data_IF_472691535822
#
_entry.id   IF_472691535822
#
_cell.length_a   1.000
_cell.length_b   1.000
_cell.length_c   1.000
_cell.angle_alpha   90.00
_cell.angle_beta   90.00
_cell.angle_gamma   90.00
#
_symmetry.space_group_name_H-M   'P 1'
#
loop_
_entity.id
_entity.type
_entity.pdbx_description
1 polymer ?
#
# COMPACT_ATOMS: atom_id res chain seq x y z
N UNK A 1 -12.38 -24.74 7.59
CA UNK A 1 -12.99 -25.03 7.07
C UNK A 1 -14.07 -23.71 7.01
N UNK A 2 -13.73 -23.49 5.62
CA UNK A 2 -14.61 -22.02 4.65
C UNK A 2 -15.83 -22.90 4.72
N UNK A 3 -16.66 -22.04 5.41
CA UNK A 3 -18.26 -22.19 4.77
C UNK A 3 -19.15 -20.99 4.12
N UNK A 4 -18.59 -20.74 2.91
CA UNK A 4 -19.21 -19.32 2.02
C UNK A 4 -21.26 -19.60 2.76
N UNK A 5 -21.33 -18.89 3.06
CA UNK A 5 -22.94 -18.27 2.90
C UNK A 5 -23.43 -17.26 2.27
N UNK A 6 -23.87 -17.43 0.90
CA UNK A 6 -24.30 -16.34 -0.13
C UNK A 6 -25.88 -16.25 0.36
N UNK A 7 -26.27 -14.95 0.93
CA UNK A 7 -27.45 -14.59 1.11
C UNK A 7 -27.92 -13.73 -0.02
N UNK A 8 -28.68 -14.06 -0.96
CA UNK A 8 -29.69 -13.29 -1.96
C UNK A 8 -30.67 -12.30 -1.21
N UNK A 9 -30.73 -11.40 -1.39
CA UNK A 9 -31.72 -10.66 -0.53
C UNK A 9 -32.25 -10.04 -2.10
N UNK A 10 -33.76 -10.16 -2.75
CA UNK A 10 -34.41 -9.95 -3.78
C UNK A 10 -35.67 -8.76 -3.21
N UNK A 11 -35.15 -7.99 -3.62
CA UNK A 11 -36.46 -6.30 -3.59
C UNK A 11 -36.59 -5.90 -5.00
N UNK A 12 -38.09 -6.58 -5.56
CA UNK A 12 -38.28 -5.90 -7.15
C UNK A 12 -39.10 -4.34 -7.17
N UNK A 13 -38.50 -3.73 -8.18
CA UNK A 13 -39.39 -2.84 -8.93
C UNK A 13 -39.26 -2.19 -9.79
N UNK A 14 -38.96 -2.71 -11.12
CA UNK A 14 -39.03 -1.33 -12.34
C UNK A 14 -37.92 -0.62 -12.43
N UNK A 15 -36.83 -1.37 -12.91
CA UNK A 15 -36.52 -0.29 -13.98
C UNK A 15 -35.81 -0.98 -15.18
N UNK A 16 -36.14 -0.11 -16.35
CA UNK A 16 -35.80 -1.08 -17.63
C UNK A 16 -34.59 -1.41 -17.72
N UNK A 17 -34.55 -3.15 -18.28
CA UNK A 17 -33.30 -3.32 -18.34
C UNK A 17 -32.70 -2.90 -19.81
N UNK A 18 -31.63 -2.03 -19.55
CA UNK A 18 -31.15 -1.54 -20.81
C UNK A 18 -30.12 -2.85 -21.10
N UNK A 19 -30.78 -3.41 -22.34
CA UNK A 19 -29.62 -4.94 -22.28
C UNK A 19 -28.20 -4.40 -22.89
N UNK A 20 -26.77 -4.18 -21.97
CA UNK A 20 -25.82 -4.20 -22.66
C UNK A 20 -25.21 -5.56 -23.22
N UNK A 21 -25.19 -5.38 -24.25
CA UNK A 21 -24.61 -6.68 -24.70
C UNK A 21 -23.16 -6.51 -24.80
N UNK A 22 -22.91 -8.00 -23.53
CA UNK A 22 -21.82 -7.96 -23.59
C UNK A 22 -20.34 -8.15 -25.17
N UNK A 23 -19.60 -7.17 -25.04
CA UNK A 23 -19.03 -7.84 -25.93
C UNK A 23 -18.08 -8.81 -25.48
N UNK A 24 -18.30 -9.80 -26.92
CA UNK A 24 -17.44 -11.07 -26.58
C UNK A 24 -15.42 -10.04 -26.67
N UNK A 25 -15.32 -10.23 -24.82
CA UNK A 25 -13.93 -10.58 -24.63
C UNK A 25 -13.14 -11.50 -25.97
N UNK A 26 -12.44 -10.64 -26.67
CA UNK A 26 -11.32 -11.04 -27.31
C UNK A 26 -10.45 -11.99 -26.92
N UNK A 27 -10.33 -12.89 -26.70
CA UNK A 27 -9.60 -13.66 -26.59
C UNK A 27 -7.89 -12.75 -27.03
N UNK A 28 -7.07 -12.82 -26.03
CA UNK A 28 -6.00 -12.44 -26.06
C UNK A 28 -4.86 -13.42 -27.14
N UNK A 29 -5.11 -12.49 -28.50
CA UNK A 29 -3.80 -12.97 -29.51
C UNK A 29 -2.52 -13.06 -28.43
N UNK A 30 -1.69 -14.36 -29.07
CA UNK A 30 -0.28 -14.32 -28.42
C UNK A 30 0.50 -12.98 -28.60
N UNK A 31 0.14 -12.05 -28.54
CA UNK A 31 1.41 -10.92 -28.97
C UNK A 31 1.48 -10.67 -27.39
N UNK A 32 3.01 -10.39 -27.05
CA UNK A 32 3.50 -9.83 -25.83
C UNK A 32 2.53 -8.11 -25.89
N UNK A 33 2.15 -8.36 -24.56
CA UNK A 33 1.27 -7.24 -24.54
C UNK A 33 2.30 -6.18 -24.40
N UNK A 34 2.03 -4.95 -25.07
CA UNK A 34 3.01 -3.42 -25.07
C UNK A 34 2.29 -2.80 -24.22
N UNK A 35 3.14 -2.71 -22.74
CA UNK A 35 3.14 -2.10 -22.03
C UNK A 35 3.95 -0.92 -21.95
N UNK A 36 3.24 0.34 -22.07
CA UNK A 36 3.67 1.80 -21.85
C UNK A 36 3.99 2.44 -20.73
N UNK A 37 5.53 2.93 -20.58
CA UNK A 37 5.95 3.44 -19.19
C UNK A 37 6.02 4.84 -19.53
N UNK A 38 6.22 5.90 -17.87
CA UNK A 38 6.93 6.65 -17.98
C UNK A 38 8.01 7.19 -16.91
N UNK A 39 8.76 5.97 -16.99
CA UNK A 39 9.74 5.81 -16.24
C UNK A 39 10.86 6.71 -16.14
N UNK A 40 11.29 7.44 -17.71
CA UNK A 40 11.99 8.44 -18.23
C UNK A 40 11.46 9.63 -18.06
N UNK A 41 10.25 9.88 -17.55
CA UNK A 41 9.20 11.15 -17.39
C UNK A 41 8.81 11.25 -19.36
N UNK A 42 8.98 10.16 -20.27
CA UNK A 42 8.61 10.12 -21.44
C UNK A 42 7.95 8.68 -21.87
N UNK A 43 7.06 8.85 -22.45
CA UNK A 43 6.24 7.35 -22.97
C UNK A 43 6.76 6.58 -23.61
N UNK A 44 7.61 5.21 -23.03
CA UNK A 44 8.27 4.85 -23.93
C UNK A 44 7.59 3.46 -23.55
N UNK A 45 7.98 2.09 -24.51
CA UNK A 45 7.79 0.51 -23.94
C UNK A 45 8.24 0.40 -22.81
N UNK A 46 8.03 -0.57 -22.44
CA UNK A 46 9.10 -1.07 -21.15
C UNK A 46 9.96 -1.73 -21.56
N UNK A 47 10.42 -2.46 -22.57
CA UNK A 47 11.24 -3.26 -22.85
C UNK A 47 12.56 -2.50 -23.49
N UNK A 48 11.87 -1.18 -24.14
CA UNK A 48 12.50 -0.45 -24.98
C UNK A 48 13.15 0.50 -24.24
N UNK A 49 12.97 0.99 -22.67
CA UNK A 49 13.23 2.08 -21.67
C UNK A 49 14.49 1.12 -21.17
N UNK A 50 15.57 1.59 -21.41
CA UNK A 50 17.36 1.70 -20.97
C UNK A 50 17.35 1.97 -19.65
N UNK A 51 15.90 1.08 -18.27
CA UNK A 51 16.27 1.08 -16.75
C UNK A 51 16.10 -0.18 -16.63
N UNK A 52 16.63 -0.82 -15.57
CA UNK A 52 16.48 -2.14 -15.32
C UNK A 52 14.81 -1.97 -14.21
N UNK A 53 13.93 -2.40 -14.79
CA UNK A 53 12.61 -2.07 -14.08
C UNK A 53 11.67 -3.07 -14.06
N UNK A 54 10.43 -2.93 -12.76
CA UNK A 54 9.49 -4.28 -12.95
C UNK A 54 8.16 -3.40 -13.35
N UNK A 55 7.42 -3.82 -14.14
CA UNK A 55 6.34 -3.07 -14.34
C UNK A 55 4.80 -3.81 -13.97
N UNK A 56 3.81 -3.64 -13.04
CA UNK A 56 2.58 -4.35 -13.24
C UNK A 56 1.73 -3.84 -13.33
N UNK A 57 1.15 -4.27 -14.31
CA UNK A 57 -0.22 -3.62 -15.09
C UNK A 57 -1.24 -4.00 -13.85
N UNK A 58 -2.28 -3.04 -14.70
CA UNK A 58 -3.97 -3.45 -13.41
C UNK A 58 -4.51 -4.73 -13.58
N UNK A 59 -4.36 -5.37 -14.57
CA UNK A 59 -4.36 -6.99 -14.73
C UNK A 59 -3.90 -7.69 -13.28
N UNK A 60 -2.29 -7.56 -13.15
CA UNK A 60 -1.01 -8.10 -12.58
C UNK A 60 -1.70 -7.83 -11.13
N UNK A 61 -2.13 -6.63 -10.92
CA UNK A 61 -2.55 -6.20 -9.53
C UNK A 61 -3.80 -7.04 -9.19
N UNK A 62 -5.13 -6.75 -9.91
CA UNK A 62 -6.00 -7.30 -9.36
C UNK A 62 -5.65 -9.29 -9.39
N UNK A 63 -5.12 -9.84 -10.00
CA UNK A 63 -5.03 -11.63 -10.27
C UNK A 63 -4.04 -11.77 -9.23
N UNK A 64 -3.07 -11.10 -8.77
CA UNK A 64 -2.62 -11.21 -7.91
C UNK A 64 -2.95 -10.87 -6.31
N UNK A 65 -3.95 -9.74 -6.21
CA UNK A 65 -4.73 -9.06 -5.38
C UNK A 65 -3.78 -8.43 -4.33
N UNK A 66 -3.19 -7.85 -5.13
CA UNK A 66 -2.23 -6.97 -4.56
C UNK A 66 -2.77 -5.61 -3.71
N UNK A 67 -3.47 -5.84 -2.55
CA UNK A 67 -4.39 -4.48 -1.66
C UNK A 67 -3.63 -3.96 -1.13
N UNK A 68 -2.56 -4.27 -0.62
CA UNK A 68 -1.25 -2.80 -0.27
C UNK A 68 0.10 -3.08 -0.34
N UNK A 69 0.93 -1.89 -0.26
CA UNK A 69 2.00 -2.15 -0.46
C UNK A 69 3.12 -3.27 -0.18
N UNK A 70 2.51 -3.56 1.09
CA UNK A 70 3.26 -4.63 1.78
C UNK A 70 3.22 -5.89 0.87
N UNK A 71 2.07 -6.26 0.55
CA UNK A 71 1.94 -7.22 -0.63
C UNK A 71 2.63 -7.30 -1.91
N UNK A 72 2.50 -5.92 -2.55
CA UNK A 72 3.27 -5.41 -3.60
C UNK A 72 4.52 -5.78 -3.63
N UNK A 73 5.09 -5.46 -2.16
CA UNK A 73 6.67 -5.30 -2.20
C UNK A 73 7.06 -6.99 -2.35
N UNK A 74 6.43 -7.80 -1.61
CA UNK A 74 6.72 -9.17 -1.29
C UNK A 74 6.47 -9.77 -2.53
N UNK A 75 5.78 -9.08 -3.84
CA UNK A 75 5.88 -9.44 -5.38
C UNK A 75 6.90 -9.20 -5.96
N UNK A 76 7.53 -7.99 -5.66
CA UNK A 76 8.51 -7.56 -6.60
C UNK A 76 9.97 -7.98 -6.27
N UNK A 77 10.91 -8.25 -6.73
CA UNK A 77 11.75 -8.69 -6.82
C UNK A 77 13.24 -7.97 -6.58
N UNK A 78 14.08 -7.85 -5.08
CA UNK A 78 14.55 -6.72 -5.11
C UNK A 78 13.81 -5.67 -4.07
N UNK A 79 12.82 -5.58 -4.23
CA UNK A 79 12.09 -4.29 -3.34
C UNK A 79 11.64 -6.25 -2.16
N UNK A 80 12.11 -4.77 -0.45
CA UNK A 80 11.56 -5.32 0.68
C UNK A 80 10.89 -4.28 1.45
N UNK A 81 10.75 -4.75 2.45
CA UNK A 81 9.99 -3.85 3.57
C UNK A 81 10.01 -4.20 5.00
N UNK A 82 10.78 -2.92 5.64
CA UNK A 82 10.83 -3.08 7.14
C UNK A 82 9.99 -2.45 7.99
N UNK A 83 9.48 -3.17 8.83
CA UNK A 83 8.31 -1.81 9.61
C UNK A 83 8.65 -1.89 10.87
N UNK A 84 8.66 -1.28 12.04
CA UNK A 84 8.82 -1.21 13.20
C UNK A 84 7.30 -0.59 14.12
N UNK A 85 6.61 -0.86 13.04
CA UNK A 85 5.03 -0.04 13.90
C UNK A 85 4.35 0.46 12.61
N UNK A 86 2.96 0.29 13.28
CA UNK A 86 2.11 1.50 12.44
C UNK A 86 2.91 3.07 12.03
N UNK A 87 2.58 2.74 10.50
CA UNK A 87 3.46 4.72 10.10
C UNK A 87 4.56 4.24 9.91
N UNK A 88 5.37 3.32 10.55
CA UNK A 88 6.93 3.53 10.85
C UNK A 88 7.49 2.52 9.71
N UNK A 89 7.46 2.25 8.68
CA UNK A 89 7.25 1.60 7.49
C UNK A 89 8.49 2.47 6.25
N UNK A 90 10.07 1.50 6.55
CA UNK A 90 11.45 1.57 5.69
C UNK A 90 11.19 0.44 4.38
N UNK A 91 11.05 1.12 3.37
CA UNK A 91 11.22 0.37 1.91
C UNK A 91 12.68 0.38 1.58
N UNK A 92 13.35 -1.22 1.27
CA UNK A 92 14.47 -1.11 0.81
C UNK A 92 14.67 -1.97 -0.53
N UNK A 93 15.62 -1.39 -1.25
CA UNK A 93 15.82 -2.25 -2.87
C UNK A 93 17.13 -1.94 -2.41
N UNK A 94 17.38 -3.88 -3.23
CA UNK A 94 18.62 -4.58 -3.28
C UNK A 94 20.07 -4.56 -2.21
N UNK A 95 19.50 -4.11 -1.32
CA UNK A 95 20.31 -4.05 -0.15
C UNK A 95 19.90 -2.46 0.59
N UNK A 96 19.77 -1.59 -0.53
CA UNK A 96 19.47 -0.08 0.16
C UNK A 96 18.77 0.12 0.81
N UNK A 97 18.65 0.81 2.53
CA UNK A 97 17.80 1.20 3.57
C UNK A 97 18.47 2.39 3.49
N UNK A 98 17.54 3.04 4.52
CA UNK A 98 18.08 4.19 4.79
C UNK A 98 19.33 4.12 6.18
N UNK A 99 19.44 3.02 6.74
CA UNK A 99 20.21 2.43 8.00
C UNK A 99 20.03 3.41 9.32
N UNK A 100 18.91 4.08 9.44
CA UNK A 100 18.72 4.67 9.99
C UNK A 100 19.38 6.82 9.88
N UNK A 101 19.74 6.71 8.63
CA UNK A 101 19.63 8.15 8.16
C UNK A 101 18.46 8.72 8.07
N UNK A 102 18.26 9.64 7.28
CA UNK A 102 16.91 10.87 7.54
C UNK A 102 16.32 10.95 6.49
N UNK A 103 17.12 9.98 4.99
CA UNK A 103 16.14 10.45 3.98
C UNK A 103 15.98 8.99 3.38
N UNK A 104 14.80 8.23 3.35
CA UNK A 104 14.49 7.18 2.39
C UNK A 104 15.66 7.14 1.36
N UNK A 105 16.07 5.66 1.27
CA UNK A 105 16.49 5.30 -0.26
C UNK A 105 16.16 5.14 -1.32
N UNK A 106 14.54 4.35 -1.20
CA UNK A 106 13.63 3.94 -1.92
C UNK A 106 12.42 5.27 -2.40
N UNK A 107 12.54 5.93 -2.89
CA UNK A 107 11.22 7.15 -3.31
C UNK A 107 9.62 6.63 -3.28
N UNK A 108 8.76 6.54 -3.34
CA UNK A 108 7.42 6.45 -3.53
C UNK A 108 6.98 7.52 -3.96
N UNK A 109 6.50 7.24 -5.42
CA UNK A 109 5.66 8.44 -5.85
C UNK A 109 4.27 8.18 -6.54
N UNK A 110 3.24 9.03 -6.48
CA UNK A 110 2.10 8.76 -7.05
C UNK A 110 1.76 9.68 -8.48
N UNK A 111 2.27 9.33 -9.16
CA UNK A 111 2.72 9.93 -10.77
C UNK A 111 4.21 10.23 -10.19
N UNK A 112 3.60 11.31 -10.47
CA UNK A 112 4.82 12.51 -10.23
C UNK A 112 4.98 13.63 -9.01
N UNK A 113 3.94 12.69 -8.23
CA UNK A 113 4.23 13.48 -6.20
C UNK A 113 4.78 12.82 -6.03
N UNK A 114 5.73 13.32 -5.14
CA UNK A 114 6.46 12.13 -3.65
C UNK A 114 5.50 11.92 -3.08
N UNK A 115 5.61 11.29 -2.33
CA UNK A 115 4.77 10.19 -0.94
C UNK A 115 5.57 9.64 0.00
N UNK A 116 6.85 9.68 -0.23
CA UNK A 116 7.80 9.38 0.71
C UNK A 116 8.31 10.63 1.20
N UNK A 117 8.40 10.64 2.34
CA UNK A 117 8.74 11.65 3.56
C UNK A 117 9.67 12.68 3.25
N UNK A 118 10.24 13.82 3.04
CA UNK A 118 11.27 14.45 2.94
C UNK A 118 12.34 14.14 4.37
N UNK A 119 13.35 14.53 4.17
CA UNK A 119 14.59 13.91 5.31
C UNK A 119 14.77 14.38 6.54
N UNK A 120 13.54 15.69 6.60
CA UNK A 120 13.41 16.34 7.86
C UNK A 120 12.42 15.93 9.07
N UNK A 121 11.31 14.97 8.48
CA UNK A 121 10.28 14.26 8.99
C UNK A 121 10.70 12.57 9.57
N UNK A 122 10.73 12.39 10.89
CA UNK A 122 10.61 10.64 10.97
C UNK A 122 11.60 9.71 10.64
N UNK A 123 13.02 10.26 10.15
CA UNK A 123 14.08 9.63 10.02
C UNK A 123 13.91 8.32 8.54
N UNK A 124 13.20 9.12 7.30
CA UNK A 124 12.76 8.91 6.38
C UNK A 124 12.12 7.23 6.54
N UNK A 125 11.22 6.86 7.70
CA UNK A 125 10.05 6.47 7.94
C UNK A 125 8.59 6.63 7.89
N UNK A 126 7.91 7.44 7.44
CA UNK A 126 7.01 7.87 7.14
C UNK A 126 6.49 7.63 6.17
N UNK A 127 6.53 6.45 5.29
CA UNK A 127 5.55 6.56 4.16
C UNK A 127 4.07 6.21 3.94
N UNK A 128 3.55 7.41 3.46
CA UNK A 128 2.16 7.14 2.92
C UNK A 128 1.73 5.79 2.47
N UNK A 129 0.99 4.87 3.00
CA UNK A 129 0.42 3.84 2.17
C UNK A 129 -0.50 4.05 1.55
N UNK A 130 -0.45 4.27 0.50
CA UNK A 130 -1.80 4.44 -0.97
C UNK A 130 -2.39 3.15 -1.12
N UNK A 131 -3.44 2.87 -0.78
CA UNK A 131 -4.49 1.97 -1.28
C UNK A 131 -3.85 2.07 -2.90
N UNK A 132 -3.87 0.75 -3.34
CA UNK A 132 -3.18 0.21 -4.49
C UNK A 132 -4.83 0.32 -5.14
N UNK A 133 -6.23 0.55 -5.01
CA UNK A 133 -7.34 0.05 -5.89
C UNK A 133 -7.16 1.63 -7.19
N UNK A 134 -7.50 1.39 -7.95
CA UNK A 134 -7.76 1.80 -9.28
C UNK A 134 -6.14 2.51 -10.19
N UNK A 135 -5.07 1.75 -9.94
CA UNK A 135 -4.34 1.81 -10.36
C UNK A 135 -3.63 1.39 -12.21
N UNK A 136 -3.95 2.42 -12.70
CA UNK A 136 -3.30 1.97 -14.21
C UNK A 136 -2.21 0.62 -13.89
N UNK A 137 -1.23 1.45 -13.35
CA UNK A 137 -0.27 0.05 -13.34
C UNK A 137 0.67 0.83 -12.11
N UNK A 138 1.86 -0.23 -11.75
CA UNK A 138 2.82 0.03 -10.88
C UNK A 138 4.24 -0.31 -11.66
N UNK A 139 5.32 1.23 -11.47
CA UNK A 139 6.15 0.84 -11.92
C UNK A 139 7.57 0.95 -10.83
N UNK A 140 8.33 -0.33 -11.13
CA UNK A 140 9.58 -0.55 -9.97
C UNK A 140 10.71 -0.17 -10.55
N UNK A 141 11.30 0.81 -10.79
CA UNK A 141 13.05 1.33 -11.07
C UNK A 141 13.72 1.01 -9.91
N UNK A 142 14.54 -0.25 -10.39
CA UNK A 142 15.71 -1.03 -9.80
C UNK A 142 17.00 0.33 -10.21
N UNK A 143 17.20 0.64 -9.01
CA UNK A 143 19.15 0.86 -8.69
C UNK A 143 18.88 2.57 -8.81
N UNK A 144 20.07 3.05 -8.63
CA UNK A 144 19.74 4.69 -8.71
C UNK A 144 18.76 5.66 -9.45
N UNK A 145 18.09 6.51 -9.50
CA UNK A 145 16.98 7.14 -10.22
C UNK A 145 16.91 8.72 -9.97
N UNK A 146 18.09 9.29 -8.92
CA UNK A 146 18.16 10.24 -8.46
C UNK A 146 17.86 11.81 -9.51
N UNK A 147 18.47 11.48 -10.36
CA UNK A 147 18.43 12.34 -11.61
C UNK A 147 16.74 12.80 -11.69
N UNK A 148 15.79 11.70 -12.05
CA UNK A 148 14.47 12.31 -12.42
C UNK A 148 14.08 12.22 -11.20
N UNK A 149 14.22 11.25 -9.58
CA UNK A 149 13.51 11.49 -8.92
C UNK A 149 14.37 11.80 -7.44
N UNK A 150 14.78 12.52 -7.04
CA UNK A 150 15.51 13.49 -6.51
C UNK A 150 16.40 12.35 -5.25
N UNK A 151 16.66 12.75 -4.05
CA UNK A 151 17.42 12.12 -3.11
C UNK A 151 17.12 11.24 -2.67
N UNK A 152 15.36 10.71 -2.72
CA UNK A 152 15.33 9.37 -2.36
C UNK A 152 15.21 8.76 -2.88
N UNK A 153 15.69 8.70 -3.92
CA UNK A 153 15.93 7.37 -5.02
C UNK A 153 17.39 7.04 -5.16
N UNK A 154 18.36 6.37 -4.24
CA UNK A 154 19.50 6.08 -4.56
C UNK A 154 19.46 4.57 -4.53
N UNK A 155 18.67 4.29 -3.76
CA UNK A 155 18.42 2.27 -3.57
C UNK A 155 17.18 2.14 -4.92
N UNK A 156 16.11 2.66 -5.42
CA UNK A 156 15.16 2.72 -6.13
C UNK A 156 14.38 3.70 -6.55
N UNK A 157 13.27 3.80 -7.11
CA UNK A 157 11.56 4.20 -7.34
C UNK A 157 10.48 3.19 -7.36
N UNK A 158 9.23 3.69 -6.92
CA UNK A 158 8.50 3.13 -7.02
C UNK A 158 7.32 3.94 -7.44
N UNK A 159 6.34 3.66 -8.45
CA UNK A 159 5.69 4.57 -8.80
C UNK A 159 4.53 4.43 -9.09
N UNK A 160 3.63 5.03 -8.43
CA UNK A 160 2.05 4.38 -8.37
C UNK A 160 1.40 5.22 -10.17
N UNK A 161 0.93 4.44 -10.59
CA UNK A 161 0.25 5.67 -11.76
C UNK A 161 -1.20 5.11 -11.68
N UNK A 162 -1.97 6.23 -11.46
CA UNK A 162 -3.45 6.04 -11.43
C UNK A 162 -4.24 5.85 -12.55
N UNK A 163 -5.20 5.70 -12.37
CA UNK A 163 -6.07 5.48 -13.80
C UNK A 163 -6.70 6.87 -14.03
N UNK A 164 -6.09 7.14 -15.43
CA UNK A 164 -6.95 8.23 -15.78
C UNK A 164 -7.82 8.73 -16.15
N UNK A 165 -8.94 9.76 -16.26
CA UNK A 165 -10.01 10.01 -16.46
C UNK A 165 -10.39 9.63 -18.19
N UNK A 166 -11.77 9.02 -18.52
CA UNK A 166 -11.82 8.27 -20.01
C UNK A 166 -13.28 9.41 -20.12
N UNK A 167 -12.53 9.89 -21.58
CA UNK A 167 -13.41 10.44 -22.50
C UNK A 167 -14.81 9.61 -22.86
N UNK A 168 -16.09 10.31 -22.95
CA UNK A 168 -16.97 9.91 -23.76
C UNK A 168 -17.69 8.60 -23.31
N UNK A 169 -17.64 8.23 -21.65
CA UNK A 169 -17.66 6.79 -21.16
C UNK A 169 -17.85 7.13 -19.78
N UNK A 170 -18.78 6.47 -19.77
CA UNK A 170 -19.78 6.08 -18.00
C UNK A 170 -19.01 4.91 -17.70
N UNK A 171 -18.21 4.81 -16.46
CA UNK A 171 -17.64 3.82 -15.75
C UNK A 171 -18.12 3.48 -14.70
N UNK A 172 -17.84 3.01 -13.84
CA UNK A 172 -18.22 2.47 -12.49
C UNK A 172 -17.76 1.04 -11.49
N UNK A 173 -16.69 1.33 -10.66
CA UNK A 173 -16.27 -0.40 -10.43
C UNK A 173 -16.47 -0.04 -8.68
N UNK A 174 -16.72 -1.15 -8.18
CA UNK A 174 -16.23 -1.28 -6.92
C UNK A 174 -15.70 -2.51 -6.12
N UNK A 175 -15.42 -2.50 -4.71
CA UNK A 175 -14.51 -3.72 -4.61
C UNK A 175 -14.68 -3.38 -2.84
N UNK A 176 -15.25 -4.90 -2.45
CA UNK A 176 -15.17 -4.83 -0.91
C UNK A 176 -14.27 -6.04 -0.32
N UNK A 177 -13.89 -5.96 -0.27
CA UNK A 177 -12.71 -7.46 0.73
C UNK A 177 -12.93 -7.10 2.30
N UNK A 178 -13.17 -8.29 3.16
CA UNK A 178 -13.09 -9.03 4.17
C UNK A 178 -12.37 -9.93 4.78
N UNK A 179 -11.12 -9.41 5.45
CA UNK A 179 -10.46 -10.43 5.80
C UNK A 179 -10.68 -10.48 7.71
N UNK A 180 -9.76 -11.49 8.08
CA UNK A 180 -9.73 -11.91 9.60
C UNK A 180 -8.08 -11.78 10.35
N UNK A 181 -8.13 -10.82 11.31
CA UNK A 181 -6.54 -10.55 11.93
C UNK A 181 -6.61 -12.25 12.85
N UNK A 182 -7.38 -12.69 13.24
CA UNK A 182 -6.93 -13.77 14.00
C UNK A 182 -6.19 -13.07 15.13
N UNK A 183 -5.78 -14.16 16.27
CA UNK A 183 -4.58 -14.48 17.40
C UNK A 183 -6.00 -13.38 18.28
N UNK A 184 -6.70 -13.08 18.31
CA UNK A 184 -7.57 -12.27 19.02
C UNK A 184 -7.95 -10.67 18.56
N UNK A 185 -7.94 -10.98 17.14
CA UNK A 185 -8.31 -9.13 16.41
C UNK A 185 -9.63 -9.86 16.27
N UNK A 186 -9.95 -8.84 14.90
CA UNK A 186 -11.65 -9.27 14.47
C UNK A 186 -11.71 -8.94 13.09
N UNK A 187 -12.89 -9.17 12.69
CA UNK A 187 -13.13 -8.70 11.13
C UNK A 187 -12.34 -8.01 10.56
N UNK A 188 -11.96 -7.39 9.44
CA UNK A 188 -11.58 -6.28 9.04
C UNK A 188 -12.02 -5.99 7.19
N UNK A 189 -12.58 -4.76 7.37
CA UNK A 189 -13.09 -4.42 5.99
C UNK A 189 -12.78 -3.42 5.32
N UNK A 190 -12.71 -3.69 4.19
CA UNK A 190 -12.44 -2.53 3.34
C UNK A 190 -13.36 -2.53 2.18
N UNK A 191 -13.56 -0.92 1.66
CA UNK A 191 -14.61 -0.38 0.39
C UNK A 191 -13.70 0.49 -0.40
N UNK A 192 -13.89 -0.04 -1.17
CA UNK A 192 -12.95 0.75 -2.89
C UNK A 192 -14.45 1.54 -3.55
N UNK A 193 -14.10 2.45 -4.31
CA UNK A 193 -15.19 3.02 -5.55
C UNK A 193 -14.52 3.75 -6.40
N UNK A 194 -15.04 3.20 -7.50
CA UNK A 194 -14.22 4.71 -8.77
C UNK A 194 -15.72 4.32 -9.18
N UNK A 195 -15.89 6.00 -10.06
CA UNK A 195 -16.67 6.27 -10.78
C UNK A 195 -16.24 7.53 -11.77
N UNK A 196 -16.53 7.30 -13.31
CA UNK A 196 -15.75 8.10 -14.47
C UNK A 196 -17.14 8.54 -15.14
N UNK A 197 -17.13 9.82 -14.69
CA UNK A 197 -18.32 10.65 -15.66
C UNK A 197 -17.90 11.52 -16.74
N UNK A 198 -18.47 11.28 -18.23
CA UNK A 198 -18.46 12.32 -19.31
C UNK A 198 -18.64 12.66 -19.05
N UNK A 199 -18.26 14.39 -18.76
CA UNK A 199 -18.39 15.88 -19.12
C UNK A 199 -18.23 16.19 -20.39
N UNK A 200 -19.39 15.57 -21.30
CA UNK A 200 -19.42 15.82 -22.93
C UNK A 200 -17.73 15.14 -23.26
N UNK A 201 -17.66 15.64 -24.60
CA UNK A 201 -16.97 14.89 -25.62
C UNK A 201 -15.23 15.46 -24.93
N UNK A 202 -15.06 16.23 -24.64
CA UNK A 202 -13.83 17.25 -24.60
C UNK A 202 -12.95 16.93 -22.64
N UNK A 203 -13.75 16.44 -22.21
CA UNK A 203 -14.08 16.46 -20.74
C UNK A 203 -14.27 15.32 -19.94
N UNK A 204 -13.66 14.56 -18.52
CA UNK A 204 -14.01 14.08 -17.86
C UNK A 204 -13.66 13.67 -16.32
N UNK A 205 -13.87 13.25 -15.59
CA UNK A 205 -14.31 13.34 -14.15
C UNK A 205 -13.99 12.02 -13.84
N UNK A 206 -12.74 11.31 -12.89
CA UNK A 206 -12.98 10.41 -12.21
C UNK A 206 -12.61 10.81 -11.11
N UNK A 207 -13.45 9.49 -9.87
CA UNK A 207 -13.39 10.42 -8.66
C UNK A 207 -13.09 8.90 -7.97
N UNK A 208 -12.55 8.84 -6.73
CA UNK A 208 -11.76 7.17 -6.34
C UNK A 208 -12.67 7.65 -4.92
N UNK A 209 -12.62 6.36 -3.96
CA UNK A 209 -12.43 6.37 -2.95
C UNK A 209 -12.43 5.21 -2.38
N UNK A 210 -11.65 5.39 -0.82
CA UNK A 210 -11.41 4.31 -0.25
C UNK A 210 -11.55 4.36 1.10
N UNK A 211 -12.26 3.40 1.75
CA UNK A 211 -12.21 3.53 3.16
C UNK A 211 -12.06 1.78 3.56
N UNK A 212 -11.32 1.68 5.22
CA UNK A 212 -10.97 0.39 5.38
C UNK A 212 -10.91 0.41 7.27
N UNK A 213 -10.90 -0.68 7.61
CA UNK A 213 -11.18 -0.79 8.96
C UNK A 213 -9.71 -2.15 9.30
N UNK A 214 -8.95 -2.02 9.57
CA UNK A 214 -8.40 -2.98 10.30
C UNK A 214 -8.17 -3.27 11.98
N UNK A 215 -8.67 -4.44 12.44
CA UNK A 215 -8.83 -4.43 13.69
C UNK A 215 -7.13 -4.94 14.45
N UNK A 216 -7.09 -4.75 15.57
CA UNK A 216 -5.88 -4.62 16.25
C UNK A 216 -5.53 -6.28 17.20
N UNK A 217 -4.48 -6.93 17.39
CA UNK A 217 -4.02 -7.87 17.78
C UNK A 217 -3.34 -7.71 18.89
N UNK A 218 -2.62 -6.48 19.14
CA UNK A 218 -1.95 -6.38 20.76
C UNK A 218 -2.75 -6.07 21.49
N UNK A 219 -2.35 -6.49 22.72
CA UNK A 219 -2.68 -6.04 24.13
C UNK A 219 -1.72 -4.89 24.51
N UNK A 220 -2.06 -3.67 25.04
CA UNK A 220 -1.30 -2.43 25.58
C UNK A 220 -1.88 -3.03 26.78
N UNK A 221 -0.60 -3.03 27.38
CA UNK A 221 -0.22 -2.91 28.86
C UNK A 221 0.34 -1.60 29.28
N UNK A 222 -0.65 -0.71 30.11
CA UNK A 222 0.47 0.85 30.39
C UNK A 222 0.65 0.71 31.93
N UNK A 223 1.81 0.47 32.24
CA UNK A 223 2.53 0.75 33.80
C UNK A 223 2.64 2.20 34.00
N UNK A 224 2.41 2.04 35.50
CA UNK A 224 2.49 3.67 36.01
C UNK A 224 3.60 4.18 35.91
N UNK A 225 3.93 5.22 35.53
CA UNK A 225 5.31 6.01 35.58
C UNK A 225 6.16 5.88 36.35
N UNK A 226 7.42 5.86 35.98
CA UNK A 226 8.44 4.77 36.85
C UNK A 226 8.26 3.94 37.46
N UNK A 227 7.02 3.40 37.51
CA UNK A 227 7.31 1.98 38.09
C UNK A 227 8.42 0.79 37.27
N UNK A 228 8.36 1.17 36.67
CA UNK A 228 9.80 0.03 36.16
C UNK A 228 11.65 1.12 36.63
N UNK A 229 12.70 1.03 36.82
CA UNK A 229 13.12 1.77 37.08
C UNK A 229 14.28 1.33 36.01
N UNK A 230 14.60 2.34 35.43
CA UNK A 230 15.74 1.78 34.20
C UNK A 230 17.35 1.35 35.01
N UNK A 231 17.57 0.41 33.93
CA UNK A 231 19.06 -0.62 34.61
C UNK A 231 19.83 0.43 34.60
N UNK A 232 20.27 0.96 36.39
CA UNK A 232 21.35 2.19 36.72
C UNK A 232 22.56 1.47 36.31
N UNK A 233 23.44 0.62 35.46
CA UNK A 233 24.56 -0.02 35.27
C UNK A 233 26.11 0.79 35.05
N UNK A 234 26.47 1.40 35.72
CA UNK A 234 27.96 1.87 35.22
C UNK A 234 29.37 0.68 35.15
N UNK A 235 29.01 -0.40 36.05
CA UNK A 235 29.82 -1.56 35.91
C UNK A 235 28.87 -2.78 36.21
N UNK A 236 29.90 -4.05 35.63
CA UNK A 236 29.27 -5.22 36.14
C UNK A 236 29.73 -6.26 37.31
N UNK A 237 28.72 -6.79 38.06
CA UNK A 237 27.68 -7.53 37.28
C UNK A 237 26.65 -6.42 37.56
N UNK A 238 25.77 -6.00 36.59
CA UNK A 238 24.25 -5.18 36.21
C UNK A 238 23.01 -5.53 37.54
N UNK A 239 22.74 -4.79 38.62
CA UNK A 239 21.75 -5.39 39.51
C UNK A 239 20.28 -5.13 38.65
N UNK A 240 19.44 -5.76 38.50
CA UNK A 240 18.37 -5.74 38.07
C UNK A 240 17.44 -5.21 39.35
N UNK A 241 17.05 -3.99 39.48
CA UNK A 241 15.84 -3.97 40.52
C UNK A 241 14.90 -4.40 40.60
N UNK A 242 14.31 -5.28 41.80
CA UNK A 242 13.42 -6.06 42.03
C UNK A 242 11.71 -5.92 41.92
N UNK A 243 11.68 -4.83 41.17
CA UNK A 243 10.37 -4.76 40.30
C UNK A 243 10.27 -4.72 38.96
N UNK A 244 11.34 -5.35 38.46
CA UNK A 244 11.05 -5.11 36.74
C UNK A 244 9.90 -6.16 36.71
N UNK A 245 10.36 -7.24 37.37
CA UNK A 245 8.71 -8.35 36.62
C UNK A 245 7.93 -8.06 37.56
N UNK A 246 7.19 -6.75 38.32
CA UNK A 246 6.09 -6.65 39.13
C UNK A 246 5.74 -5.28 39.14
N UNK A 247 5.93 -4.64 38.30
CA UNK A 247 5.50 -3.62 37.92
C UNK A 247 3.93 -3.24 38.01
N UNK A 248 3.21 -2.46 38.65
CA UNK A 248 1.99 -2.10 38.47
C UNK A 248 1.36 -1.38 37.51
N UNK A 249 0.02 -2.32 36.07
CA UNK A 249 -0.12 -2.45 34.98
C UNK A 249 -1.44 -1.71 35.61
N UNK A 250 -1.43 0.04 34.97
CA UNK A 250 -2.77 0.99 35.34
C UNK A 250 -4.00 0.75 34.58
N UNK A 251 -3.62 0.40 32.94
CA UNK A 251 -4.95 0.55 32.11
C UNK A 251 -4.42 -0.83 30.90
N UNK A 252 -5.34 -1.86 30.07
CA UNK A 252 -5.00 -2.61 29.54
C UNK A 252 -5.86 -2.23 27.83
N UNK A 253 -5.72 -1.85 27.15
CA UNK A 253 -6.10 -1.90 25.95
C UNK A 253 -5.95 -2.97 24.90
N UNK A 254 -6.49 -3.62 24.52
CA UNK A 254 -6.83 -4.53 24.12
C UNK A 254 -7.23 -4.40 22.32
N UNK A 255 -6.72 -5.36 21.54
CA UNK A 255 -7.40 -5.18 20.25
C UNK A 255 -6.91 -3.61 19.79
N UNK A 256 -5.42 -3.20 20.03
CA UNK A 256 -4.24 -2.25 19.23
C UNK A 256 -4.15 -2.77 18.17
N UNK A 257 -3.01 -1.70 16.95
CA UNK A 257 -2.32 -2.00 16.24
C UNK A 257 -0.83 -1.45 16.78
N UNK A 258 -0.85 -0.68 17.27
CA UNK A 258 0.65 0.02 17.85
C UNK A 258 0.72 -0.51 19.39
N UNK A 259 1.90 -1.07 19.91
CA UNK A 259 2.19 -0.90 21.71
C UNK A 259 2.65 0.03 21.79
N UNK A 260 2.93 0.91 21.09
CA UNK A 260 3.32 2.83 21.49
C UNK A 260 2.19 3.50 21.82
#
# INVERSE_FOLDING_TARGET
YLVALAVAASLGSGVAAVTYAAQPSAAPTGELAEVVVTATKRKTLAQDTPISMTVLTAADIANRGLTDFNTLAQGVPGLAMRTSGPNETEYEMRGLNSSGGNTSMVGVYLDDIALSAPASEQLGKVIIDPNLYDLQRVEVLHGPQGTLYGSSSMGGTVRLIPAMPQLGTFDATGETIVSDTGSGGSINFAQNGMVNLPLGSKVALRLVGSSSSSSGWLNRYVLADNSVQSDTCSSTPCYRPSNFYTAPIISTTTGVNSST
#
